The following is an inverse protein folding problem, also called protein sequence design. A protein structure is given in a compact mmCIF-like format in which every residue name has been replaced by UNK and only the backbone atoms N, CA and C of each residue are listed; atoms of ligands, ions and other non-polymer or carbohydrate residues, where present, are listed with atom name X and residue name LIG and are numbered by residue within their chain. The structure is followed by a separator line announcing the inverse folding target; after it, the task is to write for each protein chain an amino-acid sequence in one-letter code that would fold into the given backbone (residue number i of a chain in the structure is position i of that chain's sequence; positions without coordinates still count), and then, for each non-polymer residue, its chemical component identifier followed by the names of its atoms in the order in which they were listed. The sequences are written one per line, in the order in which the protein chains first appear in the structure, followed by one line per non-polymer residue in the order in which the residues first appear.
data_IF_593344009799
#
_entry.id   IF_593344009799
#
_cell.length_a   1.000
_cell.length_b   1.000
_cell.length_c   1.000
_cell.angle_alpha   90.00
_cell.angle_beta   90.00
_cell.angle_gamma   90.00
#
_symmetry.space_group_name_H-M   'P 1'
#
loop_
_entity.id
_entity.type
_entity.pdbx_description
1 polymer ?
#
# COMPACT_ATOMS: atom_id res chain seq x y z
N UNK A 1 51.38 21.73 22.64
CA UNK A 1 51.59 21.08 21.00
C UNK A 1 50.20 21.25 20.59
N UNK A 2 50.27 21.48 19.31
CA UNK A 2 49.05 21.90 18.38
C UNK A 2 48.99 20.88 18.02
N UNK A 3 47.69 20.69 17.28
CA UNK A 3 47.04 19.34 16.47
C UNK A 3 45.36 19.86 15.11
N UNK A 4 45.65 20.10 14.71
CA UNK A 4 45.10 20.77 13.14
C UNK A 4 44.56 19.31 12.48
N UNK A 5 43.18 19.62 12.17
CA UNK A 5 42.31 19.04 10.77
C UNK A 5 40.71 19.66 11.34
N UNK A 6 39.97 19.72 10.54
CA UNK A 6 40.34 20.27 8.73
C UNK A 6 38.60 20.69 8.72
N UNK A 7 38.72 21.47 7.45
CA UNK A 7 37.53 21.91 7.06
C UNK A 7 37.11 21.30 5.96
N UNK A 8 35.83 21.01 5.80
CA UNK A 8 34.86 20.96 4.43
C UNK A 8 34.24 19.93 4.30
N UNK A 9 32.67 20.07 4.52
CA UNK A 9 31.93 19.40 3.38
C UNK A 9 30.31 20.13 3.16
N UNK A 10 30.79 20.95 2.43
CA UNK A 10 29.02 21.22 2.46
C UNK A 10 28.70 20.73 0.86
N UNK A 11 27.61 20.13 1.25
CA UNK A 11 27.15 19.50 0.11
C UNK A 11 25.77 20.03 -0.58
N UNK A 12 26.49 21.18 -1.17
CA UNK A 12 25.79 21.96 -1.82
C UNK A 12 24.90 21.20 -3.55
N UNK A 13 23.89 21.53 -3.09
CA UNK A 13 23.54 21.75 -5.02
C UNK A 13 22.38 20.03 -4.72
N UNK A 14 21.07 19.75 -5.03
CA UNK A 14 20.52 19.50 -5.99
C UNK A 14 20.21 20.60 -6.69
N UNK A 15 21.07 21.11 -7.50
CA UNK A 15 20.74 21.76 -8.69
C UNK A 15 19.80 21.34 -9.72
N UNK A 16 18.25 21.91 -10.08
CA UNK A 16 17.93 22.04 -11.49
C UNK A 16 18.18 21.20 -12.64
N UNK A 17 17.23 20.05 -13.14
CA UNK A 17 16.91 19.89 -14.07
C UNK A 17 15.89 19.80 -14.39
N UNK A 18 15.31 20.96 -15.04
CA UNK A 18 13.85 21.32 -15.49
C UNK A 18 12.99 20.05 -16.16
N UNK A 19 11.76 19.92 -16.63
CA UNK A 19 10.73 20.06 -17.35
C UNK A 19 9.44 19.63 -17.07
N UNK A 20 8.39 21.05 -16.91
CA UNK A 20 6.85 20.73 -17.15
C UNK A 20 6.26 20.21 -16.24
N UNK A 21 6.62 19.40 -14.87
CA UNK A 21 5.48 18.77 -14.19
C UNK A 21 6.06 19.03 -12.45
N UNK A 22 5.12 19.34 -11.80
CA UNK A 22 5.26 19.82 -10.54
C UNK A 22 5.83 18.56 -9.87
N UNK A 23 7.08 18.67 -9.87
CA UNK A 23 7.67 17.06 -9.21
C UNK A 23 7.49 17.47 -7.78
N UNK A 24 6.95 15.89 -7.50
CA UNK A 24 6.58 15.45 -6.35
C UNK A 24 7.66 16.32 -5.17
N UNK A 25 7.49 16.92 -3.96
CA UNK A 25 8.67 16.96 -2.73
C UNK A 25 8.83 15.41 -2.18
N UNK A 26 10.28 15.78 -1.43
CA UNK A 26 10.54 14.79 -1.16
C UNK A 26 9.24 14.15 0.64
N UNK A 27 8.43 14.77 0.98
CA UNK A 27 7.78 14.77 1.47
C UNK A 27 6.84 14.40 1.29
N UNK A 28 6.41 14.17 -0.22
CA UNK A 28 5.19 13.59 -0.87
C UNK A 28 5.28 12.10 -1.31
N UNK A 29 6.96 12.14 -1.24
CA UNK A 29 7.39 10.80 -2.18
C UNK A 29 7.33 9.72 -0.61
N UNK A 30 8.02 10.32 0.59
CA UNK A 30 7.97 8.92 1.83
C UNK A 30 6.79 8.75 2.22
N UNK A 31 5.91 10.04 1.76
CA UNK A 31 4.23 9.74 2.49
C UNK A 31 3.43 8.66 1.26
N UNK A 32 3.71 8.89 -0.03
CA UNK A 32 3.21 7.86 -1.12
C UNK A 32 3.60 6.28 -0.79
N UNK A 33 5.27 6.10 -0.27
CA UNK A 33 5.96 5.32 -0.16
C UNK A 33 5.50 4.56 0.91
N UNK A 34 4.96 4.67 2.19
CA UNK A 34 4.04 4.80 2.97
C UNK A 34 2.90 4.20 3.08
N UNK A 35 1.92 4.57 2.15
CA UNK A 35 0.67 4.61 2.06
C UNK A 35 0.85 2.94 1.40
N UNK A 36 1.49 3.03 0.24
CA UNK A 36 1.88 1.58 -0.70
C UNK A 36 2.20 0.54 0.48
N UNK A 37 3.49 0.63 1.17
CA UNK A 37 3.43 -0.33 2.35
C UNK A 37 2.51 -0.75 3.54
N UNK A 38 1.78 0.36 3.53
CA UNK A 38 0.52 0.37 4.44
C UNK A 38 -1.05 -0.55 3.50
N UNK A 39 -1.01 -0.55 2.05
CA UNK A 39 -1.47 -0.92 1.23
C UNK A 39 -1.31 -2.63 1.13
N UNK A 40 -0.09 -2.88 0.77
CA UNK A 40 0.11 -4.05 0.96
C UNK A 40 -0.12 -4.95 2.13
N UNK A 41 0.00 -4.37 3.57
CA UNK A 41 0.12 -5.04 4.73
C UNK A 41 -1.37 -4.96 4.98
N UNK A 42 -2.30 -4.42 4.65
CA UNK A 42 -3.97 -4.29 4.76
C UNK A 42 -4.30 -4.92 3.46
N UNK A 43 -3.82 -5.25 2.48
CA UNK A 43 -4.26 -6.49 1.53
C UNK A 43 -4.09 -7.87 2.01
N UNK A 44 -2.57 -7.66 2.24
CA UNK A 44 -2.67 -9.25 3.16
C UNK A 44 -3.43 -9.62 4.11
N UNK A 45 -3.82 -8.72 4.75
CA UNK A 45 -4.62 -8.63 5.96
C UNK A 45 -6.07 -9.76 5.49
N UNK A 46 -6.43 -8.83 4.28
CA UNK A 46 -7.69 -9.15 3.80
C UNK A 46 -7.88 -10.59 2.88
N UNK A 47 -6.67 -10.67 2.10
CA UNK A 47 -6.53 -12.13 1.84
C UNK A 47 -6.56 -13.49 2.99
N UNK A 48 -6.01 -12.89 4.16
CA UNK A 48 -6.01 -14.03 5.17
C UNK A 48 -7.58 -14.10 5.48
N UNK A 49 -8.53 -13.05 5.19
CA UNK A 49 -9.75 -13.23 5.83
C UNK A 49 -10.87 -13.32 5.13
N UNK A 50 -10.59 -13.15 3.90
CA UNK A 50 -10.78 -13.92 2.80
C UNK A 50 -10.68 -15.54 2.60
N UNK A 51 -9.20 -15.61 2.71
CA UNK A 51 -9.61 -17.71 2.59
C UNK A 51 -10.10 -17.91 4.43
N UNK A 52 -10.03 -17.29 5.48
CA UNK A 52 -10.73 -17.32 6.37
C UNK A 52 -12.67 -17.86 6.46
N UNK A 53 -12.87 -16.51 5.46
CA UNK A 53 -14.23 -16.84 5.23
C UNK A 53 -15.00 -17.95 4.19
N UNK A 54 -13.63 -18.23 3.21
CA UNK A 54 -14.00 -19.26 2.43
C UNK A 54 -13.95 -21.04 3.28
N UNK A 55 -13.08 -20.89 4.16
CA UNK A 55 -13.12 -22.09 5.43
C UNK A 55 -13.88 -22.46 6.23
N UNK A 56 -14.84 -21.12 6.42
CA UNK A 56 -15.55 -20.91 7.26
C UNK A 56 -17.09 -21.37 6.60
N UNK A 57 -16.89 -20.91 5.70
CA UNK A 57 -17.86 -21.53 4.61
C UNK A 57 -18.02 -23.18 4.42
N UNK A 58 -17.13 -23.65 4.51
CA UNK A 58 -17.33 -24.94 4.42
C UNK A 58 -17.63 -25.79 5.58
N UNK A 59 -18.00 -25.42 6.47
CA UNK A 59 -18.57 -25.70 7.85
C UNK A 59 -20.13 -25.83 7.85
N UNK A 60 -20.70 -24.53 6.64
CA UNK A 60 -21.76 -24.58 6.53
C UNK A 60 -22.87 -25.59 6.36
N UNK A 61 -24.31 -25.67 6.14
CA UNK A 61 -24.58 -26.38 5.89
C UNK A 61 -25.16 -26.48 4.47
N UNK A 62 -24.88 -27.32 3.60
CA UNK A 62 -24.59 -26.86 2.60
C UNK A 62 -26.60 -26.86 1.74
N UNK A 63 -27.67 -27.03 2.42
CA UNK A 63 -29.23 -27.14 2.46
C UNK A 63 -29.04 -25.48 2.99
N UNK A 64 -28.25 -25.05 3.95
CA UNK A 64 -28.70 -23.61 4.42
C UNK A 64 -28.30 -22.42 3.86
N UNK A 65 -29.39 -22.24 2.60
CA UNK A 65 -28.61 -21.13 1.05
C UNK A 65 -28.58 -19.84 2.22
N UNK A 66 -29.66 -19.21 3.01
CA UNK A 66 -29.41 -18.01 3.46
C UNK A 66 -28.23 -17.84 4.17
N UNK A 67 -27.30 -18.66 4.85
CA UNK A 67 -26.14 -18.90 5.51
C UNK A 67 -25.09 -18.72 4.82
N UNK A 68 -25.46 -19.54 3.60
CA UNK A 68 -24.15 -19.64 2.31
C UNK A 68 -24.16 -18.13 1.90
N UNK A 69 -25.28 -17.53 1.59
CA UNK A 69 -25.62 -16.53 1.13
C UNK A 69 -24.79 -15.44 1.57
N UNK A 70 -24.87 -15.49 2.81
CA UNK A 70 -24.56 -14.41 3.90
C UNK A 70 -22.85 -14.49 4.36
N UNK A 71 -22.28 -16.06 3.56
CA UNK A 71 -21.20 -15.82 3.73
C UNK A 71 -20.48 -15.37 2.38
N UNK A 72 -20.92 -15.78 1.11
CA UNK A 72 -20.50 -15.17 -0.13
C UNK A 72 -20.51 -13.69 -0.14
N UNK A 73 -21.69 -13.18 0.62
CA UNK A 73 -21.77 -11.72 0.46
C UNK A 73 -20.53 -10.82 1.26
N UNK A 74 -20.30 -11.99 2.86
CA UNK A 74 -19.22 -11.48 3.39
C UNK A 74 -17.95 -11.78 2.70
N UNK A 75 -17.13 -12.50 2.03
CA UNK A 75 -16.33 -12.63 0.46
C UNK A 75 -16.28 -11.87 -0.26
N UNK A 76 -17.68 -11.41 -0.77
CA UNK A 76 -17.67 -9.89 -1.98
C UNK A 76 -16.91 -9.12 -1.00
N UNK A 77 -17.80 -8.84 -0.12
CA UNK A 77 -17.31 -7.33 0.48
C UNK A 77 -16.01 -7.80 0.50
N UNK A 78 -15.23 -8.65 1.64
CA UNK A 78 -13.79 -8.18 1.67
C UNK A 78 -13.14 -8.24 0.14
N UNK A 79 -13.21 -8.73 -0.84
CA UNK A 79 -12.64 -8.65 -2.52
C UNK A 79 -13.05 -7.27 -2.75
N UNK A 80 -14.41 -6.56 -2.80
CA UNK A 80 -14.02 -5.19 -2.95
C UNK A 80 -13.07 -4.44 -2.21
N UNK A 81 -12.95 -4.88 -0.82
CA UNK A 81 -11.86 -4.01 -0.16
C UNK A 81 -10.49 -4.45 -0.84
N UNK A 82 -10.50 -5.23 -1.03
CA UNK A 82 -8.68 -5.98 -1.68
C UNK A 82 -8.49 -4.76 -2.69
N UNK A 83 -9.67 -4.72 -4.04
CA UNK A 83 -9.55 -4.03 -5.09
C UNK A 83 -9.28 -3.04 -5.09
N UNK A 84 -10.05 -2.19 -3.90
CA UNK A 84 -9.92 -0.35 -3.34
C UNK A 84 -8.54 -0.25 -3.42
N UNK A 85 -8.02 -1.38 -2.24
CA UNK A 85 -6.42 -1.31 -2.03
C UNK A 85 -5.38 -1.34 -3.05
N UNK A 86 -5.94 -2.33 -4.29
CA UNK A 86 -4.68 -2.54 -5.11
C UNK A 86 -5.28 -1.30 -5.86
N UNK A 87 -5.96 -0.56 -6.27
CA UNK A 87 -6.40 0.72 -6.70
C UNK A 87 -5.34 1.54 -5.90
N UNK A 88 -5.96 1.87 -5.10
CA UNK A 88 -5.02 2.83 -4.24
C UNK A 88 -3.33 2.76 -4.02
N UNK A 89 -2.81 1.32 -4.21
CA UNK A 89 -1.43 0.91 -4.66
C UNK A 89 -1.03 1.39 -6.22
N UNK A 90 -1.64 1.13 -6.71
CA UNK A 90 -1.35 1.51 -8.23
C UNK A 90 -1.32 2.90 -8.70
N UNK A 91 -2.44 3.59 -8.08
CA UNK A 91 -2.56 5.16 -7.79
C UNK A 91 -1.18 6.04 -7.22
N UNK A 92 -0.40 5.23 -6.39
CA UNK A 92 0.79 5.56 -5.30
C UNK A 92 1.98 5.26 -6.46
N UNK A 93 2.00 4.31 -6.78
CA UNK A 93 2.76 3.54 -7.38
C UNK A 93 3.06 4.64 -8.94
N UNK A 94 2.09 4.72 -9.56
CA UNK A 94 2.24 6.04 -10.91
C UNK A 94 2.73 7.08 -10.22
N UNK A 95 2.35 7.64 -9.31
CA UNK A 95 2.51 9.20 -8.60
C UNK A 95 4.17 8.84 -8.62
N UNK A 96 4.83 7.77 -7.64
CA UNK A 96 5.87 7.63 -7.91
C UNK A 96 7.00 7.12 -9.18
N UNK A 97 6.32 7.12 -10.02
CA UNK A 97 6.99 6.05 -11.48
C UNK A 97 7.61 5.24 -10.96
N UNK A 98 6.97 4.43 -10.29
CA UNK A 98 7.64 2.66 -10.65
C UNK A 98 6.92 1.57 -11.32
#
# INVERSE_FOLDING_TARGET
ATGAAAAGSQAAGDGAGGDGETKLSGGEIRALRKAMQSAERKMETLRGKIEAAQQAMLSVDPTDFQALGAKQAEIDELQEKLEELEAEWLEAAEALGE
#
